data_IF_594695146946
#
_entry.id   IF_594695146946
#
_cell.length_a   1.000
_cell.length_b   1.000
_cell.length_c   1.000
_cell.angle_alpha   90.00
_cell.angle_beta   90.00
_cell.angle_gamma   90.00
#
_symmetry.space_group_name_H-M   'P 1'
#
loop_
_entity.id
_entity.type
_entity.pdbx_description
1 polymer ?
#
# COMPACT_ATOMS: atom_id res chain seq x y z
N UNK A 1 18.12 -17.91 -11.35
CA UNK A 1 17.71 -16.59 -11.01
C UNK A 1 18.72 -15.58 -10.08
N UNK A 2 19.71 -14.85 -10.22
CA UNK A 2 20.35 -13.98 -8.92
C UNK A 2 18.89 -13.06 -8.20
N UNK A 3 19.08 -13.75 -6.69
CA UNK A 3 17.85 -13.35 -6.09
C UNK A 3 19.22 -11.84 -5.33
N UNK A 4 19.16 -11.05 -6.32
CA UNK A 4 19.43 -9.44 -5.58
C UNK A 4 18.90 -9.39 -3.95
N UNK A 5 19.44 -9.05 -2.45
CA UNK A 5 18.77 -9.21 -1.52
C UNK A 5 18.21 -7.92 -1.25
N UNK A 6 16.75 -7.68 -1.18
CA UNK A 6 16.75 -6.02 -1.13
C UNK A 6 16.90 -5.93 0.44
N UNK A 7 17.91 -4.87 0.35
CA UNK A 7 18.19 -4.44 2.02
C UNK A 7 16.92 -3.89 2.70
N UNK A 8 17.52 -3.59 3.81
CA UNK A 8 16.51 -3.05 5.21
C UNK A 8 15.53 -1.64 4.46
N UNK A 9 16.88 -0.67 4.14
CA UNK A 9 16.37 0.98 3.70
C UNK A 9 15.39 0.45 2.50
N UNK A 10 15.20 -0.35 1.87
CA UNK A 10 14.25 -0.31 0.58
C UNK A 10 13.31 -0.44 1.03
N UNK A 11 12.87 -1.68 1.57
CA UNK A 11 11.51 -1.96 2.88
C UNK A 11 11.15 -0.71 2.92
N UNK A 12 11.46 -0.19 3.62
CA UNK A 12 11.42 1.11 4.28
C UNK A 12 10.76 2.02 3.74
N UNK A 13 11.73 2.02 2.38
CA UNK A 13 11.56 3.35 1.33
C UNK A 13 9.90 2.46 0.58
N UNK A 14 9.43 1.28 0.15
CA UNK A 14 8.62 0.30 0.08
C UNK A 14 6.97 1.02 0.84
N UNK A 15 7.38 0.38 2.25
CA UNK A 15 6.53 0.72 3.20
C UNK A 15 5.68 2.26 3.69
N UNK A 16 6.65 3.41 3.01
CA UNK A 16 6.71 4.50 2.93
C UNK A 16 5.80 5.08 1.37
N UNK A 17 6.23 4.76 0.42
CA UNK A 17 5.70 4.92 -0.96
C UNK A 17 4.35 4.10 -1.02
N UNK A 18 4.16 3.15 -0.80
CA UNK A 18 3.03 2.80 -1.28
C UNK A 18 2.15 3.16 0.07
N UNK A 19 2.54 3.39 1.02
CA UNK A 19 1.38 3.39 2.09
C UNK A 19 0.93 4.76 1.41
N UNK A 20 1.99 5.94 1.26
CA UNK A 20 0.98 7.10 0.84
C UNK A 20 0.47 6.82 -0.13
N UNK A 21 1.00 5.75 -1.06
CA UNK A 21 -0.06 5.86 -2.24
C UNK A 21 -1.27 5.16 -1.82
N UNK A 22 -1.73 4.46 -1.13
CA UNK A 22 -2.51 4.03 -0.50
C UNK A 22 -3.28 4.87 0.05
N UNK A 23 -3.03 5.94 0.93
CA UNK A 23 -3.66 6.97 1.25
C UNK A 23 -4.36 8.12 0.27
N UNK A 24 -3.23 7.95 -0.41
CA UNK A 24 -4.07 8.92 -1.67
C UNK A 24 -4.99 8.26 -2.59
N UNK A 25 -5.04 7.11 -3.04
CA UNK A 25 -5.91 6.75 -4.02
C UNK A 25 -7.33 6.10 -2.40
N UNK A 26 -6.93 6.25 -1.43
CA UNK A 26 -8.01 5.99 -0.98
C UNK A 26 -8.93 7.70 -0.54
N UNK A 27 -8.16 8.37 -0.40
CA UNK A 27 -8.32 9.88 -0.20
C UNK A 27 -9.56 10.98 -1.67
N UNK A 28 -8.47 9.80 -2.51
CA UNK A 28 -9.06 10.27 -3.64
C UNK A 28 -10.56 9.38 -3.69
N UNK A 29 -11.14 8.49 -3.85
CA UNK A 29 -12.54 7.80 -3.15
C UNK A 29 -13.35 8.41 -2.16
N UNK A 30 -12.85 8.67 -1.94
CA UNK A 30 -13.22 10.10 -0.28
C UNK A 30 -13.51 11.02 -1.08
N UNK A 31 -12.89 11.84 -1.36
CA UNK A 31 -13.44 12.61 -2.40
C UNK A 31 -14.29 12.49 -3.25
N UNK A 32 -14.12 11.73 -4.16
CA UNK A 32 -14.89 11.54 -5.23
C UNK A 32 -16.50 10.97 -4.69
N UNK A 33 -16.44 10.31 -3.47
CA UNK A 33 -17.90 10.44 -2.91
C UNK A 33 -18.95 12.08 -2.52
N UNK A 34 -17.91 12.73 -2.02
CA UNK A 34 -18.19 14.11 -1.56
C UNK A 34 -17.94 14.85 -2.67
N UNK A 35 -17.55 15.00 -3.27
CA UNK A 35 -17.12 16.09 -4.68
C UNK A 35 -18.42 15.78 -6.20
N UNK A 36 -18.48 14.12 -6.46
CA UNK A 36 -19.81 13.71 -7.49
C UNK A 36 -20.48 12.98 -6.56
N UNK A 37 -21.77 13.39 -6.11
CA UNK A 37 -22.54 13.01 -5.65
C UNK A 37 -23.97 12.53 -6.62
N UNK A 38 -23.16 13.11 -7.68
CA UNK A 38 -23.85 13.06 -9.31
C UNK A 38 -22.79 13.10 -10.02
N UNK A 39 -22.45 11.93 -10.51
CA UNK A 39 -21.14 11.72 -11.18
C UNK A 39 -21.89 11.65 -13.01
N UNK A 40 -21.48 12.54 -13.60
CA UNK A 40 -22.36 12.28 -15.27
C UNK A 40 -22.31 10.80 -15.40
N UNK A 41 -21.38 9.75 -15.23
CA UNK A 41 -21.76 8.68 -15.79
C UNK A 41 -22.43 7.43 -14.83
N UNK A 42 -23.02 8.09 -14.19
CA UNK A 42 -24.17 7.28 -13.46
C UNK A 42 -23.34 6.57 -11.98
N UNK A 43 -24.14 5.06 -12.05
CA UNK A 43 -23.71 4.49 -11.64
C UNK A 43 -22.53 3.47 -11.45
N UNK A 44 -22.56 3.14 -13.11
CA UNK A 44 -21.71 2.71 -13.78
C UNK A 44 -20.24 3.53 -13.73
N UNK A 45 -20.18 4.50 -13.80
CA UNK A 45 -18.94 4.79 -13.76
C UNK A 45 -18.19 5.34 -12.54
N UNK A 46 -18.97 5.64 -10.84
CA UNK A 46 -18.97 4.80 -9.65
C UNK A 46 -18.23 3.78 -9.67
N UNK A 47 -18.75 2.65 -9.96
CA UNK A 47 -18.38 0.90 -10.03
C UNK A 47 -17.39 1.20 -10.83
N UNK A 48 -16.46 1.49 -11.75
CA UNK A 48 -15.33 1.49 -12.06
C UNK A 48 -14.74 2.40 -11.70
N UNK A 49 -14.81 3.55 -10.96
CA UNK A 49 -13.64 3.92 -10.43
C UNK A 49 -13.73 3.61 -9.24
N UNK A 50 -14.61 2.54 -8.38
CA UNK A 50 -14.45 2.25 -7.15
C UNK A 50 -13.84 0.65 -7.21
N UNK A 51 -13.70 0.45 -8.86
CA UNK A 51 -12.65 -0.77 -8.92
C UNK A 51 -11.27 -0.19 -9.09
N UNK A 52 -11.05 0.37 -10.14
CA UNK A 52 -9.79 0.66 -10.42
C UNK A 52 -9.31 1.17 -9.48
N UNK A 53 -9.54 2.70 -8.77
CA UNK A 53 -8.43 2.86 -7.53
C UNK A 53 -8.72 2.03 -6.06
N UNK A 54 -9.64 1.39 -5.93
CA UNK A 54 -9.97 0.73 -4.70
C UNK A 54 -9.03 -0.60 -4.52
N UNK A 55 -8.55 -1.11 -5.65
CA UNK A 55 -8.23 -2.10 -6.38
C UNK A 55 -6.64 -1.87 -6.28
N UNK A 56 -6.27 -1.12 -6.47
CA UNK A 56 -4.83 -0.21 -6.93
C UNK A 56 -4.58 0.25 -5.35
N UNK A 57 -5.46 0.75 -4.36
CA UNK A 57 -5.13 1.25 -2.75
C UNK A 57 -4.97 -0.46 -2.36
N UNK A 58 -5.85 -0.95 -2.34
CA UNK A 58 -5.84 -2.41 -1.61
C UNK A 58 -4.52 -3.40 -1.79
N UNK A 59 -3.80 -3.35 -3.09
CA UNK A 59 -2.95 -3.59 -3.97
C UNK A 59 -1.85 -3.19 -3.22
N UNK A 60 -1.62 -1.52 -3.07
CA UNK A 60 -0.29 -0.93 -2.24
C UNK A 60 -0.56 -1.06 -1.31
N UNK A 61 -1.37 -0.90 -0.55
CA UNK A 61 -1.55 -1.59 1.08
C UNK A 61 -0.95 -3.08 1.37
N UNK A 62 -1.35 -3.89 0.90
CA UNK A 62 -0.49 -5.08 0.71
C UNK A 62 0.84 -5.14 0.42
N UNK A 63 0.98 -4.62 -0.33
CA UNK A 63 2.87 -4.29 -0.41
C UNK A 63 3.93 -3.57 0.77
N UNK A 64 2.70 -2.81 1.10
CA UNK A 64 3.36 -2.01 2.42
C UNK A 64 2.93 -2.62 4.05
N UNK A 65 2.14 -3.87 3.88
CA UNK A 65 2.02 -4.46 5.03
C UNK A 65 3.27 -5.63 5.19
N UNK A 66 2.94 -6.18 3.39
CA UNK A 66 4.40 -6.84 3.11
C UNK A 66 5.86 -6.56 3.76
N UNK A 67 6.28 -6.03 3.20
CA UNK A 67 7.17 -4.75 3.78
C UNK A 67 7.46 -4.22 4.65
N UNK A 68 6.31 -4.07 5.51
CA UNK A 68 6.07 -4.01 7.07
C UNK A 68 6.43 -5.31 8.02
N UNK A 69 6.16 -6.25 7.36
CA UNK A 69 6.46 -7.76 7.99
C UNK A 69 7.41 -7.77 7.41
N UNK A 70 8.10 -8.18 6.44
CA UNK A 70 9.69 -8.43 6.47
C UNK A 70 10.13 -7.48 7.30
N UNK A 71 10.40 -6.51 7.59
CA UNK A 71 11.47 -5.60 8.28
C UNK A 71 11.38 -5.78 9.66
N UNK A 72 10.10 -6.30 10.06
CA UNK A 72 9.83 -6.86 11.44
C UNK A 72 10.67 -7.82 11.99
N UNK A 73 10.60 -9.08 11.00
CA UNK A 73 11.35 -10.37 11.04
C UNK A 73 12.66 -10.17 11.10
N UNK A 74 12.95 -9.15 10.47
CA UNK A 74 14.55 -9.07 10.02
C UNK A 74 14.96 -8.29 11.88
N UNK A 75 14.40 -7.72 12.27
CA UNK A 75 14.76 -7.17 13.65
C UNK A 75 14.09 -8.32 14.89
N UNK A 76 13.13 -9.10 14.71
CA UNK A 76 13.37 -10.40 15.52
C UNK A 76 14.78 -11.11 15.67
N UNK A 77 15.32 -11.09 14.23
CA UNK A 77 16.59 -11.89 14.58
C UNK A 77 17.99 -11.40 14.90
N UNK A 78 17.61 -10.03 14.80
CA UNK A 78 18.94 -9.52 15.02
C UNK A 78 18.87 -9.25 16.43
N UNK A 79 17.83 -9.01 17.19
CA UNK A 79 17.39 -9.06 18.97
C UNK A 79 18.04 -10.57 19.57
N UNK A 80 17.39 -11.50 18.71
CA UNK A 80 17.81 -12.85 19.06
C UNK A 80 19.24 -13.55 19.00
N UNK A 81 20.28 -12.73 17.79
CA UNK A 81 21.79 -13.05 17.70
C UNK A 81 22.69 -12.16 18.98
N UNK A 82 22.23 -11.03 19.51
CA UNK A 82 22.78 -10.12 20.30
C UNK A 82 22.33 -10.60 21.69
N UNK A 83 21.31 -11.62 22.10
CA UNK A 83 21.43 -12.22 23.69
C UNK A 83 21.85 -13.64 23.28
N UNK A 84 22.75 -14.04 22.65
CA UNK A 84 23.14 -15.40 22.87
C UNK A 84 24.73 -15.14 22.75
#
# INVERSE_FOLDING_TARGET
MKQFPITRKQHWVFLIVFSLCALLGLASLVIAEICLPRNPGGMAGRMAMYRSMGLGSLAWLGIAIWSGYCLWTDTDLEQKSISN
#
